data_IF_629087278071
#
_entry.id   IF_629087278071
#
_cell.length_a   1.000
_cell.length_b   1.000
_cell.length_c   1.000
_cell.angle_alpha   90.00
_cell.angle_beta   90.00
_cell.angle_gamma   90.00
#
_symmetry.space_group_name_H-M   'P 1'
#
loop_
_entity.id
_entity.type
_entity.pdbx_description
1 polymer ?
#
# COMPACT_ATOMS: atom_id res chain seq x y z
N UNK A 1 -12.60 -18.78 -31.88
CA UNK A 1 -12.85 -19.44 -30.51
C UNK A 1 -13.35 -18.57 -29.59
N UNK A 2 -13.12 -16.91 -29.70
CA UNK A 2 -13.70 -16.23 -28.83
C UNK A 2 -15.36 -16.40 -28.32
N UNK A 3 -15.83 -16.21 -29.87
CA UNK A 3 -16.98 -15.92 -30.32
C UNK A 3 -18.01 -17.14 -29.79
N UNK A 4 -17.47 -18.44 -30.34
CA UNK A 4 -18.05 -19.65 -29.72
C UNK A 4 -18.01 -19.79 -27.97
N UNK A 5 -16.94 -19.35 -27.60
CA UNK A 5 -17.17 -19.45 -25.92
C UNK A 5 -17.86 -18.57 -25.92
N UNK A 6 -18.46 -17.42 -26.40
CA UNK A 6 -19.60 -16.20 -25.42
C UNK A 6 -20.46 -16.94 -26.00
N UNK A 7 -21.02 -17.68 -26.99
CA UNK A 7 -22.19 -18.32 -27.69
C UNK A 7 -22.75 -19.40 -26.51
N UNK A 8 -21.39 -20.41 -25.69
CA UNK A 8 -21.53 -21.52 -24.88
C UNK A 8 -21.57 -21.33 -23.79
N UNK A 9 -21.03 -20.18 -23.29
CA UNK A 9 -20.30 -20.03 -21.93
C UNK A 9 -19.79 -20.74 -21.49
N UNK A 10 -18.40 -21.15 -22.76
CA UNK A 10 -17.59 -21.75 -21.67
C UNK A 10 -15.99 -21.19 -21.33
N UNK A 11 -15.65 -21.48 -20.22
CA UNK A 11 -14.55 -20.55 -19.46
C UNK A 11 -13.48 -20.51 -20.88
N UNK A 12 -12.69 -19.07 -20.76
CA UNK A 12 -11.35 -19.44 -21.78
C UNK A 12 -9.98 -19.84 -20.69
N UNK A 13 -10.37 -20.16 -20.10
CA UNK A 13 -9.23 -20.98 -19.75
C UNK A 13 -9.51 -22.15 -18.79
N UNK A 14 -8.70 -23.39 -19.65
CA UNK A 14 -9.16 -24.75 -19.47
C UNK A 14 -7.84 -25.51 -19.10
N UNK A 15 -7.46 -25.66 -17.70
CA UNK A 15 -6.51 -25.86 -17.17
C UNK A 15 -6.01 -27.42 -17.84
N UNK A 16 -6.84 -28.43 -17.50
CA UNK A 16 -6.64 -29.46 -18.38
C UNK A 16 -6.39 -29.57 -19.66
N UNK A 17 -7.26 -29.10 -20.26
CA UNK A 17 -7.04 -28.93 -21.91
C UNK A 17 -5.73 -28.34 -22.42
N UNK A 18 -5.08 -26.98 -21.92
CA UNK A 18 -3.96 -26.98 -21.87
C UNK A 18 -2.66 -27.75 -21.66
N UNK A 19 -3.11 -28.32 -20.10
CA UNK A 19 -2.05 -29.27 -20.05
C UNK A 19 -1.83 -30.65 -20.92
N UNK A 20 -2.98 -31.30 -21.30
CA UNK A 20 -2.78 -32.77 -22.42
C UNK A 20 -2.33 -31.73 -23.61
N UNK A 21 -2.65 -30.43 -23.73
CA UNK A 21 -2.20 -29.75 -25.06
C UNK A 21 -0.34 -29.66 -25.01
N UNK A 22 0.14 -29.08 -24.40
CA UNK A 22 1.52 -29.46 -23.71
C UNK A 22 2.44 -30.80 -23.61
N UNK A 23 1.45 -31.58 -23.27
CA UNK A 23 1.89 -32.70 -23.01
C UNK A 23 2.21 -33.47 -24.41
N UNK A 24 0.93 -33.24 -25.39
CA UNK A 24 1.29 -33.85 -26.83
C UNK A 24 2.17 -33.23 -27.58
N UNK A 25 2.54 -31.96 -27.44
CA UNK A 25 3.69 -31.37 -28.16
C UNK A 25 4.75 -31.69 -27.68
N UNK A 26 4.94 -32.03 -26.71
CA UNK A 26 6.23 -32.71 -25.38
C UNK A 26 6.85 -33.70 -26.26
N UNK A 27 5.46 -34.59 -26.57
CA UNK A 27 5.71 -35.90 -26.68
C UNK A 27 6.37 -36.26 -28.59
N UNK A 28 6.23 -34.82 -29.16
CA UNK A 28 6.59 -34.91 -30.89
C UNK A 28 8.02 -34.34 -31.03
N UNK A 29 9.03 -34.10 -29.65
CA UNK A 29 10.14 -33.41 -29.41
C UNK A 29 11.28 -34.73 -29.30
N UNK A 30 12.44 -34.98 -29.80
CA UNK A 30 13.29 -36.01 -29.75
C UNK A 30 14.51 -35.81 -28.25
N UNK A 31 14.29 -34.44 -27.77
CA UNK A 31 15.36 -34.01 -26.69
C UNK A 31 14.68 -33.46 -25.61
N UNK A 32 15.41 -33.92 -24.66
CA UNK A 32 15.01 -32.67 -23.16
C UNK A 32 14.81 -31.24 -23.16
N UNK A 33 15.72 -30.87 -24.06
CA UNK A 33 15.85 -29.16 -24.56
C UNK A 33 14.78 -28.99 -25.23
N UNK A 34 14.14 -29.53 -26.22
CA UNK A 34 13.70 -29.38 -27.13
C UNK A 34 12.11 -29.57 -26.51
N UNK A 35 11.73 -30.34 -25.68
CA UNK A 35 10.51 -31.00 -24.80
C UNK A 35 10.36 -29.29 -24.07
N UNK A 36 11.50 -29.06 -23.78
CA UNK A 36 10.92 -27.70 -22.67
C UNK A 36 10.57 -26.86 -23.27
N UNK A 37 11.21 -26.32 -24.60
CA UNK A 37 10.95 -25.22 -25.52
C UNK A 37 10.20 -24.96 -25.89
N UNK A 38 9.73 -26.45 -26.48
CA UNK A 38 8.38 -26.71 -27.12
C UNK A 38 6.77 -26.10 -25.93
N UNK A 39 7.33 -27.06 -25.01
CA UNK A 39 5.91 -26.33 -23.38
C UNK A 39 6.19 -25.42 -23.81
N UNK A 40 7.33 -24.45 -23.75
CA UNK A 40 7.31 -23.01 -23.17
C UNK A 40 6.83 -22.00 -24.27
N UNK A 41 7.24 -22.49 -25.36
CA UNK A 41 5.97 -21.48 -26.72
C UNK A 41 4.97 -21.63 -26.96
N UNK A 42 4.36 -23.01 -26.49
CA UNK A 42 2.80 -23.21 -26.11
C UNK A 42 2.02 -22.92 -25.45
N UNK A 43 2.85 -22.77 -24.12
CA UNK A 43 2.33 -21.98 -22.90
C UNK A 43 2.10 -20.63 -23.31
N UNK A 44 3.29 -19.90 -23.78
CA UNK A 44 3.59 -18.59 -24.54
C UNK A 44 2.13 -18.36 -25.38
N UNK A 45 1.98 -19.16 -26.49
CA UNK A 45 0.88 -19.21 -27.52
C UNK A 45 -0.16 -19.34 -26.85
N UNK A 46 -1.24 -20.16 -26.05
CA UNK A 46 -1.95 -20.16 -25.40
C UNK A 46 -2.37 -18.83 -24.54
N UNK A 47 -1.40 -18.40 -23.74
CA UNK A 47 -1.64 -17.43 -23.07
C UNK A 47 -1.89 -16.29 -23.87
N UNK A 48 -1.22 -15.67 -24.89
CA UNK A 48 -2.06 -14.64 -25.79
C UNK A 48 -3.15 -14.71 -26.60
N UNK A 49 -3.35 -15.88 -26.75
CA UNK A 49 -4.84 -16.64 -27.17
C UNK A 49 -5.72 -16.41 -26.22
N UNK A 50 -5.35 -16.50 -24.80
CA UNK A 50 -5.97 -15.99 -23.94
C UNK A 50 -6.57 -14.77 -23.89
N UNK A 51 -5.83 -14.00 -23.58
CA UNK A 51 -5.90 -12.24 -23.46
C UNK A 51 -6.33 -11.75 -24.90
N UNK A 52 -6.45 -12.12 -26.15
CA UNK A 52 -7.33 -11.64 -27.18
C UNK A 52 -8.55 -12.54 -26.98
N UNK A 53 -9.05 -13.27 -26.29
CA UNK A 53 -10.27 -13.69 -26.06
C UNK A 53 -10.84 -12.73 -24.98
N UNK A 54 -9.85 -12.96 -24.09
CA UNK A 54 -10.60 -11.57 -22.85
C UNK A 54 -10.61 -10.51 -23.57
N UNK A 55 -9.87 -9.79 -24.32
CA UNK A 55 -10.52 -8.78 -25.17
C UNK A 55 -11.57 -8.94 -25.76
N UNK A 56 -11.54 -9.77 -26.68
CA UNK A 56 -13.07 -10.26 -27.33
C UNK A 56 -14.02 -9.66 -26.51
N UNK A 57 -14.20 -10.35 -25.48
CA UNK A 57 -15.13 -10.59 -24.56
C UNK A 57 -15.61 -9.29 -23.72
N UNK A 58 -14.46 -8.94 -23.24
CA UNK A 58 -15.00 -7.63 -22.50
C UNK A 58 -14.94 -6.17 -23.28
N UNK A 59 -14.67 -5.96 -24.55
CA UNK A 59 -15.15 -5.05 -25.64
C UNK A 59 -16.66 -5.29 -25.79
N UNK A 60 -17.53 -6.68 -26.19
CA UNK A 60 -18.94 -7.21 -26.02
C UNK A 60 -20.03 -7.13 -25.28
N UNK A 61 -19.25 -7.43 -23.84
CA UNK A 61 -20.00 -8.04 -22.93
C UNK A 61 -19.70 -6.71 -21.56
N UNK A 62 -18.92 -5.64 -22.30
CA UNK A 62 -18.29 -4.55 -20.73
C UNK A 62 -16.98 -5.40 -20.05
N UNK A 63 -16.37 -4.57 -19.02
CA UNK A 63 -15.62 -4.76 -18.04
C UNK A 63 -16.58 -5.50 -16.91
N UNK A 64 -15.64 -6.13 -16.16
CA UNK A 64 -16.33 -6.86 -14.45
C UNK A 64 -16.99 -5.66 -14.03
N UNK A 65 -18.40 -5.43 -13.37
CA UNK A 65 -18.45 -4.52 -12.61
C UNK A 65 -18.10 -5.17 -11.00
N UNK A 66 -17.27 -3.92 -10.71
CA UNK A 66 -16.21 -4.15 -9.60
C UNK A 66 -16.69 -3.19 -8.66
N UNK A 67 -17.69 -2.60 -8.41
CA UNK A 67 -18.81 -1.96 -7.05
C UNK A 67 -18.23 -0.77 -7.00
N UNK A 68 -17.32 0.01 -7.70
CA UNK A 68 -16.95 1.18 -7.44
C UNK A 68 -17.98 2.62 -8.45
N UNK A 69 -17.87 3.23 -7.85
CA UNK A 69 -18.49 4.41 -8.65
C UNK A 69 -17.80 5.53 -8.76
N UNK A 70 -18.26 6.38 -9.68
CA UNK A 70 -17.17 7.69 -10.30
C UNK A 70 -17.39 8.62 -9.41
N UNK A 71 -16.71 9.58 -8.97
CA UNK A 71 -17.05 10.63 -8.43
C UNK A 71 -16.71 11.76 -9.11
N UNK A 72 -16.62 13.37 -9.16
CA UNK A 72 -15.66 14.63 -9.64
C UNK A 72 -14.59 15.06 -8.93
N UNK A 73 -15.12 14.56 -7.81
CA UNK A 73 -14.43 15.31 -6.99
C UNK A 73 -14.45 14.22 -5.57
N UNK A 74 -13.04 14.28 -4.59
CA UNK A 74 -13.91 13.89 -3.19
C UNK A 74 -14.15 14.38 -2.18
N UNK A 75 -15.33 14.47 -1.63
CA UNK A 75 -15.53 15.27 -0.67
C UNK A 75 -15.17 15.63 0.90
N UNK A 76 -14.29 15.79 1.14
CA UNK A 76 -13.28 15.96 2.53
C UNK A 76 -13.88 17.01 3.35
N UNK A 77 -14.95 18.35 2.95
CA UNK A 77 -15.22 18.71 4.15
C UNK A 77 -15.98 18.67 4.82
N UNK A 78 -15.43 18.86 6.36
CA UNK A 78 -17.00 18.48 7.49
C UNK A 78 -17.01 17.20 7.44
N UNK A 79 -15.88 16.65 7.33
CA UNK A 79 -15.61 14.94 6.97
C UNK A 79 -14.73 14.76 8.57
N UNK A 80 -14.81 13.70 9.26
CA UNK A 80 -13.81 12.92 10.50
C UNK A 80 -13.23 12.00 10.05
N UNK A 81 -12.26 12.83 10.35
CA UNK A 81 -10.91 11.34 10.00
C UNK A 81 -9.86 10.97 11.07
N UNK A 82 -9.77 9.67 11.13
CA UNK A 82 -9.17 9.05 12.05
C UNK A 82 -7.87 8.62 11.59
N UNK A 83 -6.59 8.80 12.50
CA UNK A 83 -5.65 8.36 12.20
C UNK A 83 -4.54 7.58 13.67
N UNK A 84 -3.52 6.80 13.44
CA UNK A 84 -3.16 6.08 15.01
C UNK A 84 -2.20 6.44 15.66
N UNK A 85 -1.97 7.02 16.63
CA UNK A 85 -1.08 7.29 17.28
C UNK A 85 -1.44 8.56 18.38
N UNK A 86 -0.90 9.62 18.44
CA UNK A 86 -0.78 10.73 19.18
C UNK A 86 -1.22 12.20 18.35
N UNK A 87 -1.53 12.78 18.65
CA UNK A 87 -1.39 14.21 18.11
C UNK A 87 0.15 14.95 18.13
N UNK A 88 0.72 14.96 16.77
CA UNK A 88 1.77 15.64 16.66
C UNK A 88 2.45 14.07 15.93
N UNK A 89 1.83 13.07 16.06
CA UNK A 89 2.65 12.10 14.99
C UNK A 89 2.62 12.32 13.75
N UNK A 90 3.56 11.60 12.84
CA UNK A 90 3.58 11.63 11.30
C UNK A 90 2.15 11.28 10.59
N UNK A 91 1.34 9.92 11.23
CA UNK A 91 -0.17 10.11 10.92
C UNK A 91 -0.92 11.34 11.16
N UNK A 92 -0.80 12.40 12.18
CA UNK A 92 -1.46 13.14 12.35
C UNK A 92 -1.32 14.32 11.62
N UNK A 93 0.33 14.53 11.06
CA UNK A 93 0.93 15.17 9.98
C UNK A 93 0.24 15.36 9.09
N UNK A 94 0.40 14.08 8.50
CA UNK A 94 -0.43 13.60 7.15
C UNK A 94 -2.30 14.03 7.46
N UNK A 95 -2.49 13.87 7.42
CA UNK A 95 -4.18 14.25 8.02
C UNK A 95 -4.39 15.63 7.93
N UNK A 96 -3.33 16.64 8.81
CA UNK A 96 -3.57 18.02 8.58
C UNK A 96 -3.01 18.15 6.77
N UNK A 97 -1.92 17.70 6.39
CA UNK A 97 -1.83 18.06 4.96
C UNK A 97 -2.53 17.72 4.46
N UNK A 98 -3.56 16.93 4.32
CA UNK A 98 -4.45 16.29 3.20
C UNK A 98 -5.56 16.44 3.39
N UNK A 99 -6.27 16.72 4.48
CA UNK A 99 -7.59 17.31 4.84
C UNK A 99 -7.97 18.91 5.19
N UNK A 100 -6.27 19.74 5.41
CA UNK A 100 -6.60 20.64 6.40
C UNK A 100 -6.76 21.02 7.64
N UNK A 101 -5.82 22.05 8.42
CA UNK A 101 -5.99 22.27 9.67
C UNK A 101 -7.68 22.41 10.58
N UNK A 102 -8.55 22.60 9.70
CA UNK A 102 -9.48 23.13 10.17
C UNK A 102 -10.45 21.50 10.38
N UNK A 103 -9.85 20.28 9.99
CA UNK A 103 -10.37 19.37 9.70
C UNK A 103 -10.63 18.61 11.13
N UNK A 104 -12.07 18.04 11.06
CA UNK A 104 -12.44 16.99 12.87
C UNK A 104 -11.65 15.79 12.69
N UNK A 105 -10.38 15.75 12.99
CA UNK A 105 -8.98 14.83 13.11
C UNK A 105 -9.09 14.12 14.96
N UNK A 106 -9.19 13.21 14.50
CA UNK A 106 -9.03 12.13 16.30
C UNK A 106 -7.94 10.99 15.86
N UNK A 107 -7.60 10.94 17.05
CA UNK A 107 -6.41 9.70 16.92
C UNK A 107 -7.26 8.20 17.72
N UNK A 108 -6.95 7.08 17.11
CA UNK A 108 -7.12 5.89 17.56
C UNK A 108 -5.62 5.32 18.59
N UNK A 109 -5.54 4.12 19.00
CA UNK A 109 -4.23 3.61 19.41
C UNK A 109 -3.71 2.85 18.35
N UNK A 110 -4.80 1.53 17.96
CA UNK A 110 -4.03 0.94 17.11
C UNK A 110 -4.64 1.09 15.27
N UNK A 111 -3.93 0.90 14.25
CA UNK A 111 -4.37 0.71 12.94
C UNK A 111 -5.95 -0.03 12.47
N UNK A 112 -5.90 -0.97 13.51
CA UNK A 112 -7.30 -1.75 13.21
C UNK A 112 -8.45 -0.99 14.18
N UNK A 113 -7.88 -0.27 14.63
CA UNK A 113 -9.05 0.35 15.61
C UNK A 113 -9.48 1.84 14.07
N UNK A 114 -9.18 2.02 13.09
CA UNK A 114 -9.29 3.44 12.47
C UNK A 114 -10.10 2.30 11.45
N UNK A 115 -9.85 0.89 11.19
CA UNK A 115 -10.56 0.32 10.13
C UNK A 115 -12.20 -0.08 10.57
N UNK A 116 -12.37 -0.33 11.56
CA UNK A 116 -13.56 -0.24 13.04
C UNK A 116 -14.19 0.57 12.70
N UNK A 117 -13.70 1.93 13.21
CA UNK A 117 -14.42 3.06 13.08
C UNK A 117 -14.86 3.84 11.60
N UNK A 118 -14.37 3.19 10.43
CA UNK A 118 -14.56 3.86 9.34
C UNK A 118 -15.99 2.90 9.23
N UNK A 119 -15.46 1.23 9.46
CA UNK A 119 -17.11 0.44 9.04
C UNK A 119 -18.18 1.15 9.87
N UNK A 120 -18.19 1.37 11.13
CA UNK A 120 -18.99 1.95 12.59
C UNK A 120 -19.42 3.44 12.08
N UNK A 121 -19.13 3.73 10.91
CA UNK A 121 -19.72 5.25 10.28
C UNK A 121 -19.19 6.07 11.83
N UNK A 122 -18.00 5.86 12.62
CA UNK A 122 -17.38 6.94 13.34
C UNK A 122 -16.46 7.97 12.99
N UNK A 123 -16.13 7.30 11.65
CA UNK A 123 -15.19 8.30 11.25
C UNK A 123 -15.43 8.17 9.63
N UNK A 124 -15.24 8.77 8.66
CA UNK A 124 -15.61 8.95 7.08
C UNK A 124 -14.24 8.42 6.34
N UNK A 125 -13.17 9.17 7.25
CA UNK A 125 -11.90 8.58 6.36
C UNK A 125 -10.50 8.30 7.72
N UNK A 126 -9.57 7.56 7.24
CA UNK A 126 -8.45 7.16 8.04
C UNK A 126 -7.27 7.46 6.97
N UNK A 127 -6.20 7.46 7.83
CA UNK A 127 -5.02 8.06 7.44
C UNK A 127 -4.41 7.00 7.45
N UNK A 128 -3.60 5.70 6.96
CA UNK A 128 -2.99 4.99 6.74
C UNK A 128 -1.65 4.82 6.65
N UNK A 129 -0.59 4.61 7.01
CA UNK A 129 0.74 4.72 6.64
C UNK A 129 0.64 3.08 6.19
N UNK A 130 1.81 3.15 4.86
CA UNK A 130 2.07 1.46 4.51
C UNK A 130 3.09 1.21 3.45
N UNK A 131 4.08 2.71 3.52
CA UNK A 131 5.07 2.45 2.80
C UNK A 131 6.18 3.59 3.41
N UNK A 132 8.07 3.37 3.80
CA UNK A 132 8.45 4.29 4.03
C UNK A 132 10.10 4.32 3.31
N UNK A 133 10.55 5.02 2.41
CA UNK A 133 11.54 5.32 1.50
C UNK A 133 12.75 4.76 2.56
N UNK A 134 12.87 4.76 3.79
CA UNK A 134 14.04 4.54 4.03
C UNK A 134 13.63 3.11 4.70
N UNK A 135 12.82 2.79 5.33
CA UNK A 135 11.95 1.44 6.19
C UNK A 135 11.27 0.74 5.56
N UNK A 136 11.44 0.56 4.56
CA UNK A 136 10.25 0.03 3.25
C UNK A 136 8.58 -0.26 3.34
N UNK A 137 8.06 -1.40 3.19
CA UNK A 137 6.36 -1.89 3.67
C UNK A 137 6.40 -1.86 5.05
N UNK A 138 4.85 -1.45 5.40
CA UNK A 138 4.34 -1.10 7.19
C UNK A 138 3.62 -2.43 6.81
N UNK A 139 3.96 -3.48 6.79
CA UNK A 139 3.32 -4.64 6.13
C UNK A 139 2.22 -5.61 6.84
N UNK A 140 2.06 -5.15 8.20
CA UNK A 140 0.49 -5.13 8.96
C UNK A 140 -0.77 -4.77 8.46
N UNK A 141 -0.26 -3.74 7.47
CA UNK A 141 -1.01 -2.44 7.29
C UNK A 141 -1.93 -3.32 5.57
N UNK A 142 -0.95 -3.91 5.47
CA UNK A 142 -1.27 -4.25 3.97
C UNK A 142 -2.79 -5.79 4.57
N UNK A 143 -2.27 -6.47 5.30
CA UNK A 143 -3.19 -7.86 6.06
C UNK A 143 -4.50 -6.80 6.43
N UNK A 144 -4.55 -5.42 7.33
CA UNK A 144 -5.54 -4.93 7.41
C UNK A 144 -6.57 -4.52 6.27
N UNK A 145 -5.65 -4.15 5.32
CA UNK A 145 -6.40 -3.57 4.17
C UNK A 145 -7.48 -4.91 2.98
N UNK A 146 -7.16 -6.44 3.77
CA UNK A 146 -7.81 -7.27 3.45
C UNK A 146 -9.03 -7.46 4.36
N UNK A 147 -8.62 -7.96 5.48
CA UNK A 147 -9.51 -8.21 6.69
C UNK A 147 -10.44 -7.28 6.58
N UNK A 148 -10.55 -5.59 6.45
CA UNK A 148 -11.51 -5.33 6.41
C UNK A 148 -12.16 -4.48 5.13
N UNK A 149 -13.21 -4.33 4.61
CA UNK A 149 -14.14 -3.97 3.70
C UNK A 149 -14.02 -2.44 3.02
N UNK A 150 -12.81 -1.62 3.88
CA UNK A 150 -12.56 -0.11 3.67
C UNK A 150 -11.69 -0.26 2.48
N UNK A 151 -11.91 0.92 1.47
CA UNK A 151 -11.36 1.10 0.42
C UNK A 151 -10.40 2.51 0.38
N UNK A 152 -9.08 2.53 -0.53
CA UNK A 152 -8.16 3.27 -0.67
C UNK A 152 -8.97 4.17 -1.69
N UNK A 153 -9.16 5.54 -1.43
CA UNK A 153 -9.88 6.68 -1.93
C UNK A 153 -8.37 7.78 -2.49
N UNK A 154 -7.52 7.69 -2.04
CA UNK A 154 -6.28 8.32 -2.20
C UNK A 154 -5.23 8.30 -1.68
N UNK A 155 -4.08 8.72 -1.93
CA UNK A 155 -2.87 9.06 -1.40
C UNK A 155 -2.07 10.26 -0.89
N UNK A 156 -1.41 10.40 0.03
CA UNK A 156 -0.44 11.38 0.16
C UNK A 156 0.76 11.26 0.94
N UNK A 157 2.08 12.01 0.49
CA UNK A 157 3.61 11.86 0.76
C UNK A 157 3.82 12.73 1.74
N UNK A 158 3.95 12.40 3.21
CA UNK A 158 4.72 13.43 4.42
C UNK A 158 6.21 13.00 4.31
N UNK A 159 7.05 13.73 3.58
CA UNK A 159 8.19 14.25 4.27
C UNK A 159 8.30 13.98 5.49
N UNK A 160 9.59 12.68 5.91
CA UNK A 160 10.24 13.22 7.82
C UNK A 160 10.96 13.32 7.78
N UNK A 161 10.89 14.09 8.58
CA UNK A 161 12.14 15.25 9.32
C UNK A 161 12.19 14.95 10.68
N UNK A 162 13.31 14.60 11.50
CA UNK A 162 13.57 14.24 12.51
C UNK A 162 14.18 15.72 13.41
N UNK A 163 13.11 16.10 14.43
CA UNK A 163 14.36 17.16 15.36
C UNK A 163 14.49 17.03 16.32
N UNK A 164 15.49 17.49 17.04
CA UNK A 164 15.55 17.15 18.66
C UNK A 164 14.50 18.45 18.98
N UNK A 165 13.92 17.96 19.99
CA UNK A 165 13.32 18.75 20.49
C UNK A 165 13.13 18.75 21.77
N UNK A 166 13.46 20.06 22.82
CA UNK A 166 13.39 20.08 24.36
C UNK A 166 12.68 21.20 24.67
N UNK A 167 12.45 21.38 25.97
CA UNK A 167 12.12 22.54 27.04
C UNK A 167 12.10 23.85 26.36
N UNK A 168 10.94 24.79 26.25
CA UNK A 168 11.56 25.90 25.66
C UNK A 168 12.64 26.48 26.55
N UNK A 169 13.32 26.68 27.77
CA UNK A 169 14.64 26.85 27.97
C UNK A 169 15.93 25.58 27.88
N UNK A 170 15.39 24.86 27.78
CA UNK A 170 16.74 24.00 27.10
C UNK A 170 17.24 24.17 26.32
N UNK A 171 19.03 23.94 26.11
CA UNK A 171 20.00 24.55 25.17
C UNK A 171 20.40 23.15 24.73
N UNK A 172 21.33 22.42 23.75
CA UNK A 172 21.85 21.56 23.06
C UNK A 172 22.82 21.08 24.37
N UNK A 173 23.90 21.58 24.79
CA UNK A 173 24.38 21.66 25.87
C UNK A 173 23.73 20.67 27.02
N UNK A 174 23.13 21.14 27.21
CA UNK A 174 21.91 20.58 28.70
C UNK A 174 21.53 19.18 28.49
N UNK A 175 21.03 18.78 26.98
CA UNK A 175 21.09 17.62 26.90
C UNK A 175 21.63 15.95 27.33
N UNK A 176 20.96 15.07 28.01
CA UNK A 176 21.76 13.81 28.47
C UNK A 176 21.08 12.88 27.95
N UNK A 177 19.63 12.77 28.22
CA UNK A 177 18.95 11.85 27.78
C UNK A 177 17.70 12.03 26.00
N UNK A 178 17.64 11.16 25.43
CA UNK A 178 17.44 11.62 23.85
C UNK A 178 15.75 10.49 24.06
N UNK A 179 14.87 10.63 23.82
CA UNK A 179 13.62 9.92 23.81
C UNK A 179 13.23 10.15 21.97
N UNK A 180 12.71 8.58 21.72
CA UNK A 180 11.83 8.31 20.21
C UNK A 180 11.78 6.91 20.12
N UNK A 181 10.89 6.81 19.14
CA UNK A 181 10.39 5.50 18.73
C UNK A 181 12.16 4.81 17.75
N UNK A 182 12.31 3.26 18.63
CA UNK A 182 13.52 2.56 17.68
C UNK A 182 13.54 3.21 16.40
N UNK A 183 12.66 3.27 15.61
CA UNK A 183 13.27 3.88 14.10
C UNK A 183 13.47 4.85 13.83
N UNK A 184 13.36 5.64 14.71
CA UNK A 184 13.46 6.92 14.69
C UNK A 184 15.04 7.39 15.19
N UNK A 185 15.17 6.74 16.21
CA UNK A 185 17.01 6.68 16.62
C UNK A 185 17.71 6.33 15.55
N UNK A 186 16.96 4.86 15.08
CA UNK A 186 18.37 4.67 14.04
C UNK A 186 18.26 5.78 12.94
N UNK A 187 17.65 6.00 12.26
CA UNK A 187 16.94 6.96 11.06
C UNK A 187 17.72 8.25 11.64
N UNK A 188 18.37 8.80 12.72
CA UNK A 188 19.18 9.76 13.26
C UNK A 188 20.17 9.70 14.18
N UNK A 189 20.85 8.15 13.90
CA UNK A 189 22.01 8.25 14.40
C UNK A 189 23.53 8.53 14.41
N UNK A 190 23.41 9.14 12.83
CA UNK A 190 24.60 9.97 12.46
C UNK A 190 24.51 11.09 13.26
N UNK A 191 23.59 11.67 13.45
CA UNK A 191 23.81 13.28 14.70
C UNK A 191 23.20 12.66 16.04
N UNK A 192 23.16 11.58 16.34
CA UNK A 192 23.38 11.11 18.10
C UNK A 192 23.91 11.03 18.22
N UNK A 193 25.00 10.33 17.82
CA UNK A 193 26.24 9.16 18.00
C UNK A 193 27.39 10.07 18.08
N UNK A 194 27.04 11.25 18.00
CA UNK A 194 28.21 12.37 18.22
C UNK A 194 27.94 12.87 19.36
N UNK A 195 26.74 12.83 20.09
CA UNK A 195 26.77 12.96 21.50
C UNK A 195 27.09 11.99 22.64
N UNK A 196 27.11 11.89 23.81
CA UNK A 196 27.65 11.33 24.59
C UNK A 196 25.82 11.32 25.38
N UNK A 197 25.12 11.19 24.55
CA UNK A 197 23.43 10.95 25.29
C UNK A 197 22.91 9.76 25.38
N UNK A 198 22.32 9.15 26.77
CA UNK A 198 21.54 8.26 26.35
C UNK A 198 20.26 8.04 26.03
N UNK A 199 20.22 7.01 24.41
CA UNK A 199 19.10 6.87 23.73
C UNK A 199 18.26 6.38 24.41
N UNK A 200 16.71 6.39 24.50
CA UNK A 200 15.72 5.75 24.78
C UNK A 200 14.78 5.40 24.28
N UNK A 201 13.85 4.08 24.32
CA UNK A 201 13.35 3.89 22.99
C UNK A 201 11.78 4.28 23.67
N UNK A 202 10.88 4.71 22.82
CA UNK A 202 9.53 5.06 23.43
C UNK A 202 8.27 4.03 21.91
N UNK A 203 7.17 3.81 22.63
CA UNK A 203 6.12 3.42 21.77
C UNK A 203 6.15 4.41 20.43
N UNK A 204 5.91 5.88 20.54
CA UNK A 204 6.34 6.57 19.55
C UNK A 204 6.33 7.82 19.86
N UNK A 205 6.89 8.88 18.48
CA UNK A 205 7.52 9.93 18.87
C UNK A 205 7.01 10.86 19.67
N UNK A 206 5.51 10.78 19.17
CA UNK A 206 4.77 12.20 19.47
C UNK A 206 4.72 11.59 21.69
N UNK A 207 4.49 10.35 21.56
CA UNK A 207 4.76 9.71 23.35
C UNK A 207 5.53 10.51 23.70
N UNK A 208 6.97 10.55 22.72
CA UNK A 208 7.95 11.10 23.32
C UNK A 208 8.12 12.52 23.35
N UNK A 209 7.97 13.10 22.74
CA UNK A 209 7.40 14.71 22.56
C UNK A 209 6.59 15.32 24.19
N UNK A 210 5.28 14.51 24.36
CA UNK A 210 4.47 14.45 24.97
C UNK A 210 5.39 14.30 26.48
N UNK A 211 6.08 13.33 26.88
CA UNK A 211 6.57 13.29 28.03
C UNK A 211 7.57 14.32 28.50
N UNK A 212 8.82 14.70 27.00
CA UNK A 212 9.64 16.10 27.21
C UNK A 212 8.96 16.91 27.61
N UNK A 213 7.79 17.52 27.40
CA UNK A 213 6.81 18.17 27.52
C UNK A 213 6.44 18.51 29.41
N UNK A 214 6.09 17.20 29.86
CA UNK A 214 5.21 16.81 30.87
C UNK A 214 6.36 17.05 31.82
N UNK A 215 7.25 16.89 31.89
CA UNK A 215 8.62 16.37 32.71
C UNK A 215 9.55 17.39 33.07
N UNK A 216 9.27 18.54 32.13
CA UNK A 216 9.34 19.97 32.09
C UNK A 216 11.25 19.89 32.57
N UNK A 217 12.79 19.02 32.13
CA UNK A 217 13.28 18.61 32.43
C UNK A 217 14.03 19.05 31.11
N UNK A 218 14.97 20.30 31.20
CA UNK A 218 15.95 20.74 29.95
C UNK A 218 16.58 19.61 29.81
N UNK A 219 17.48 18.68 30.59
CA UNK A 219 18.46 17.46 30.17
C UNK A 219 17.79 16.32 29.03
N UNK A 220 16.46 16.79 28.99
CA UNK A 220 15.82 15.57 28.26
C UNK A 220 15.10 16.19 26.92
N UNK A 221 15.11 15.41 26.16
CA UNK A 221 15.11 15.74 24.29
C UNK A 221 14.27 14.54 23.75
N UNK A 222 13.21 14.95 22.74
CA UNK A 222 12.53 14.25 21.65
C UNK A 222 13.19 14.40 20.47
N UNK A 223 13.46 13.40 20.00
CA UNK A 223 13.39 13.02 18.12
C UNK A 223 11.69 12.82 17.84
N UNK A 224 11.54 13.62 17.05
CA UNK A 224 10.02 14.18 16.52
C UNK A 224 10.05 14.73 15.33
N UNK A 225 8.71 14.86 15.33
CA UNK A 225 8.55 15.55 13.12
C UNK A 225 8.26 17.59 13.89
N UNK A 226 8.43 18.16 13.30
CA UNK A 226 7.95 19.82 13.66
C UNK A 226 6.79 19.72 14.42
N UNK A 227 5.69 19.35 13.60
CA UNK A 227 4.25 19.41 14.43
C UNK A 227 4.08 18.85 15.42
N UNK A 228 4.38 18.09 16.25
CA UNK A 228 4.84 16.99 17.45
C UNK A 228 5.34 18.83 18.53
N UNK A 229 6.44 19.04 17.79
CA UNK A 229 7.00 20.50 18.91
C UNK A 229 5.64 21.80 18.80
N UNK A 230 5.36 21.67 17.81
CA UNK A 230 4.35 22.79 17.80
C UNK A 230 2.73 22.76 19.05
N UNK A 231 2.36 21.31 18.99
CA UNK A 231 1.70 21.20 19.45
C UNK A 231 2.54 20.86 21.23
N UNK A 232 3.13 20.59 21.42
CA UNK A 232 3.45 20.10 22.82
C UNK A 232 4.20 21.26 23.29
N UNK A 233 4.66 22.64 22.76
CA UNK A 233 5.29 24.08 22.88
C UNK A 233 6.99 23.78 22.81
N UNK A 234 7.56 22.27 22.33
CA UNK A 234 8.75 22.38 22.53
C UNK A 234 9.88 23.19 21.39
N UNK A 235 11.20 23.22 22.19
CA UNK A 235 11.86 23.96 21.17
C UNK A 235 12.81 23.32 20.13
N UNK A 236 12.78 23.54 18.84
CA UNK A 236 13.89 23.05 18.14
C UNK A 236 15.45 23.00 18.93
N UNK A 237 16.07 22.05 19.14
CA UNK A 237 17.55 21.91 19.46
C UNK A 237 18.55 22.02 18.32
N UNK A 238 18.08 21.10 17.67
CA UNK A 238 18.46 20.50 16.40
C UNK A 238 17.73 20.28 15.26
N UNK A 239 17.86 19.98 14.00
CA UNK A 239 17.43 19.68 13.03
C UNK A 239 17.60 20.40 11.25
N UNK A 240 16.81 19.47 10.14
CA UNK A 240 16.32 18.15 10.63
C UNK A 240 17.93 17.03 10.81
N UNK A 241 17.67 16.13 11.44
CA UNK A 241 18.79 15.35 12.19
C UNK A 241 18.76 14.02 11.06
N UNK A 242 17.94 14.01 10.22
CA UNK A 242 17.53 12.48 9.72
C UNK A 242 19.27 11.91 9.02
N UNK A 243 19.33 11.10 8.72
CA UNK A 243 20.96 10.17 8.33
C UNK A 243 20.53 10.50 6.70
N UNK A 244 19.09 10.02 6.03
CA UNK A 244 18.67 10.30 4.73
C UNK A 244 17.85 11.19 4.65
N UNK A 245 18.18 12.38 3.83
CA UNK A 245 17.45 13.75 3.85
C UNK A 245 15.83 13.76 3.11
N UNK A 246 15.63 12.80 2.33
CA UNK A 246 14.58 12.37 1.24
C UNK A 246 13.80 11.30 2.14
N UNK A 247 13.85 11.12 3.20
CA UNK A 247 13.11 9.93 3.73
C UNK A 247 11.30 10.72 3.64
N UNK A 248 10.92 9.78 3.63
CA UNK A 248 9.51 10.06 2.95
C UNK A 248 8.30 8.81 3.60
N UNK A 249 7.69 9.40 3.93
CA UNK A 249 6.29 8.05 4.25
C UNK A 249 4.90 8.37 3.17
N UNK A 250 4.64 7.14 2.52
CA UNK A 250 3.58 6.81 2.08
C UNK A 250 2.40 6.57 2.49
N UNK A 251 1.26 7.39 2.83
CA UNK A 251 -0.07 7.22 3.38
C UNK A 251 -1.05 7.16 2.63
N UNK A 252 -2.17 6.21 3.08
CA UNK A 252 -3.22 6.08 2.09
C UNK A 252 -4.40 6.61 2.85
N UNK A 253 -5.09 7.29 1.95
CA UNK A 253 -6.53 7.64 2.68
C UNK A 253 -7.44 6.78 2.73
N UNK A 254 -7.91 6.16 3.40
CA UNK A 254 -9.30 4.90 3.53
C UNK A 254 -10.82 5.53 3.50
N UNK A 255 -11.35 5.19 2.69
CA UNK A 255 -13.19 5.47 3.18
C UNK A 255 -14.01 4.12 3.45
N UNK A 256 -15.24 4.29 3.62
CA UNK A 256 -16.03 3.36 3.50
C UNK A 256 -17.00 3.16 2.12
N UNK A 257 -17.08 3.78 1.23
CA UNK A 257 -17.21 4.28 -0.06
C UNK A 257 -17.05 4.19 -1.33
N UNK A 258 -17.00 2.75 -2.05
CA UNK A 258 -15.97 2.22 -3.09
C UNK A 258 -16.88 3.46 -3.93
N UNK A 259 -15.63 4.50 -3.76
CA UNK A 259 -15.57 5.30 -5.02
C UNK A 259 -14.12 5.84 -5.39
N UNK A 260 -14.36 6.31 -6.66
CA UNK A 260 -13.01 6.98 -7.01
C UNK A 260 -13.07 8.17 -8.06
N UNK A 261 -12.00 9.12 -7.67
CA UNK A 261 -12.14 10.32 -9.23
C UNK A 261 -12.17 10.17 -10.46
N UNK A 262 -12.85 11.28 -11.39
CA UNK A 262 -13.08 10.85 -12.46
C UNK A 262 -11.05 11.28 -13.21
N UNK A 263 -9.89 11.77 -12.24
CA UNK A 263 -8.79 11.37 -12.47
C UNK A 263 -7.56 10.80 -11.79
N UNK A 264 -8.53 9.75 -11.54
CA UNK A 264 -7.28 8.46 -10.53
C UNK A 264 -6.51 7.79 -11.85
N UNK A 265 -5.65 7.63 -11.61
CA UNK A 265 -4.22 7.36 -12.20
C UNK A 265 -3.37 6.17 -11.89
N UNK A 266 -3.82 5.56 -10.61
CA UNK A 266 -3.13 4.15 -9.58
C UNK A 266 -4.63 3.76 -9.43
N UNK A 267 -4.15 2.31 -9.65
CA UNK A 267 -5.08 1.15 -8.99
C UNK A 267 -4.36 0.30 -8.08
N UNK A 268 -4.72 -0.01 -6.78
CA UNK A 268 -4.31 -0.80 -5.99
C UNK A 268 -5.01 -2.56 -5.96
N UNK A 269 -4.67 -3.75 -6.11
CA UNK A 269 -5.21 -4.84 -5.43
C UNK A 269 -4.30 -5.57 -5.17
N UNK A 270 -5.53 -6.76 -4.55
CA UNK A 270 -4.76 -7.97 -4.43
C UNK A 270 -4.70 -9.21 -4.93
N UNK A 271 -4.25 -10.03 -4.98
CA UNK A 271 -4.68 -11.47 -5.28
C UNK A 271 -3.57 -12.74 -5.23
N UNK A 272 -3.92 -14.18 -4.73
CA UNK A 272 -3.38 -15.02 -4.63
C UNK A 272 -3.08 -15.49 -6.06
N UNK A 273 -1.74 -16.71 -6.02
CA UNK A 273 -1.41 -17.49 -7.36
C UNK A 273 -1.98 -19.08 -6.72
N UNK A 274 -1.91 -20.09 -7.39
CA UNK A 274 -1.19 -21.46 -7.20
C UNK A 274 0.12 -21.24 -7.13
N UNK A 275 0.66 -22.08 -6.20
CA UNK A 275 2.54 -22.13 -5.94
C UNK A 275 3.12 -23.16 -6.68
N UNK A 276 3.29 -22.46 -7.87
CA UNK A 276 3.56 -23.42 -9.11
C UNK A 276 4.34 -22.52 -9.79
N UNK A 277 5.41 -23.24 -10.34
CA UNK A 277 6.46 -22.68 -11.51
C UNK A 277 6.01 -21.76 -12.34
N UNK A 278 6.19 -20.24 -12.49
CA UNK A 278 5.76 -19.98 -14.20
C UNK A 278 4.65 -18.93 -13.83
N UNK A 279 3.74 -19.22 -12.44
CA UNK A 279 1.90 -18.73 -11.91
C UNK A 279 2.64 -17.47 -12.29
N UNK A 280 3.44 -16.63 -11.17
CA UNK A 280 3.19 -14.97 -11.55
C UNK A 280 4.04 -14.41 -12.55
N UNK A 281 4.83 -14.78 -13.23
CA UNK A 281 5.39 -15.04 -14.86
C UNK A 281 3.92 -14.52 -15.77
N UNK A 282 3.31 -15.91 -15.74
CA UNK A 282 2.14 -15.75 -16.75
C UNK A 282 0.85 -14.59 -16.19
N UNK A 283 0.72 -14.39 -14.96
CA UNK A 283 -0.05 -13.55 -14.31
C UNK A 283 0.26 -12.34 -14.43
N UNK A 284 2.03 -11.82 -14.29
CA UNK A 284 2.38 -10.23 -14.92
C UNK A 284 1.88 -10.15 -16.37
N UNK A 285 1.66 -11.21 -17.05
CA UNK A 285 1.55 -10.70 -18.33
C UNK A 285 0.13 -10.33 -18.86
N UNK A 286 -0.45 -10.72 -17.63
CA UNK A 286 -1.88 -9.71 -18.17
C UNK A 286 -1.88 -8.12 -17.62
N UNK A 287 -0.95 -7.49 -17.03
CA UNK A 287 -0.68 -6.21 -17.46
C UNK A 287 0.41 -5.83 -18.46
N UNK A 288 1.17 -6.37 -19.13
CA UNK A 288 2.45 -5.99 -20.16
C UNK A 288 1.36 -6.52 -21.18
N UNK A 289 0.61 -7.12 -21.61
CA UNK A 289 -0.07 -7.15 -23.23
C UNK A 289 -1.02 -6.14 -23.09
N UNK A 290 -1.98 -5.36 -21.92
CA UNK A 290 -2.26 -4.79 -21.87
C UNK A 290 -1.99 -3.22 -21.80
N UNK A 291 -0.44 -3.14 -21.63
CA UNK A 291 0.19 -2.16 -21.85
C UNK A 291 -0.10 -1.07 -20.84
N UNK A 292 -0.47 -1.77 -19.06
CA UNK A 292 -0.46 -1.53 -18.13
C UNK A 292 0.93 -1.54 -17.20
N UNK A 293 1.17 -0.82 -17.00
CA UNK A 293 2.44 -0.24 -15.92
C UNK A 293 2.27 -0.30 -14.63
N UNK A 294 2.91 -1.07 -14.05
CA UNK A 294 3.17 -1.87 -12.63
C UNK A 294 4.05 -0.87 -11.68
N UNK A 295 4.06 -0.54 -10.60
CA UNK A 295 4.59 0.41 -10.10
C UNK A 295 4.75 -0.44 -9.26
N UNK A 296 4.35 -1.18 -7.86
CA UNK A 296 4.83 -1.53 -7.01
C UNK A 296 4.29 -3.14 -6.91
N UNK A 297 5.02 -4.24 -6.43
CA UNK A 297 4.71 -5.45 -5.94
C UNK A 297 4.93 -5.94 -4.86
N UNK A 298 4.61 -6.24 -3.59
CA UNK A 298 5.01 -6.33 -2.50
C UNK A 298 4.39 -8.20 -2.01
N UNK A 299 4.75 -9.09 -1.68
CA UNK A 299 4.11 -10.33 -1.45
C UNK A 299 4.51 -10.60 -0.09
N UNK A 300 2.90 -11.21 0.51
CA UNK A 300 2.85 -11.14 1.73
C UNK A 300 2.66 -12.74 1.86
N UNK A 301 2.78 -13.58 2.88
CA UNK A 301 2.62 -14.91 3.06
C UNK A 301 0.88 -14.93 3.76
N UNK A 302 0.63 -16.21 3.29
CA UNK A 302 -0.75 -16.54 3.80
C UNK A 302 -0.65 -17.09 5.04
N UNK A 303 -1.45 -16.78 6.21
CA UNK A 303 -1.67 -16.87 7.46
C UNK A 303 -1.52 -18.39 7.56
N UNK A 304 -2.60 -19.07 6.80
CA UNK A 304 -3.36 -20.35 7.17
C UNK A 304 -2.99 -21.39 6.00
N UNK A 305 -1.93 -21.07 5.30
CA UNK A 305 -1.38 -22.06 4.01
C UNK A 305 -0.02 -21.60 3.77
N UNK A 306 0.89 -22.62 4.70
CA UNK A 306 2.34 -22.56 4.36
C UNK A 306 2.77 -22.70 2.92
N UNK A 307 3.76 -21.72 2.84
CA UNK A 307 4.54 -21.55 1.62
C UNK A 307 3.12 -20.75 0.30
N UNK A 308 2.48 -20.26 0.54
CA UNK A 308 1.41 -19.62 -0.43
C UNK A 308 1.37 -18.32 0.11
N UNK A 309 1.76 -17.57 -1.22
CA UNK A 309 1.76 -16.00 -0.94
C UNK A 309 0.65 -15.29 -1.89
N UNK A 310 0.12 -14.19 -1.08
CA UNK A 310 -0.61 -13.04 -1.93
C UNK A 310 0.14 -12.20 -2.22
N UNK A 311 -0.26 -11.38 -3.27
CA UNK A 311 0.56 -10.28 -3.80
C UNK A 311 -0.65 -9.05 -3.76
N UNK A 312 0.33 -7.81 -3.13
CA UNK A 312 -0.32 -7.11 -3.40
C UNK A 312 0.43 -5.86 -4.71
N UNK A 313 -0.25 -5.07 -5.71
CA UNK A 313 0.24 -4.84 -6.58
C UNK A 313 -0.28 -2.98 -6.76
N UNK A 314 0.18 -2.13 -7.24
CA UNK A 314 0.11 -1.10 -7.60
C UNK A 314 -0.08 -0.97 -9.29
N UNK A 315 -1.03 -0.84 -10.03
CA UNK A 315 -0.40 -0.58 -11.32
C UNK A 315 -1.07 1.10 -11.62
N UNK A 316 -0.77 1.33 -13.02
CA UNK A 316 -1.07 2.89 -13.45
C UNK A 316 -2.39 2.54 -14.12
N UNK A 317 -3.24 3.76 -13.82
CA UNK A 317 -4.50 3.49 -14.92
C UNK A 317 -5.94 3.78 -13.94
N UNK A 318 -6.94 3.44 -14.90
CA UNK A 318 -7.97 4.14 -14.29
C UNK A 318 -8.99 2.82 -14.41
N UNK A 319 -10.28 2.90 -13.60
CA UNK A 319 -11.13 1.62 -13.76
C UNK A 319 -11.87 1.79 -15.20
N UNK A 320 -12.09 2.62 -16.06
CA UNK A 320 -12.51 3.19 -17.11
C UNK A 320 -11.32 2.57 -18.15
N UNK A 321 -10.33 2.66 -18.27
CA UNK A 321 -9.57 2.29 -18.88
C UNK A 321 -9.52 0.64 -19.51
N UNK A 322 -9.85 0.77 -21.29
CA UNK A 322 -10.24 -0.60 -21.45
C UNK A 322 -8.54 -1.32 -21.42
N UNK A 323 -7.46 -1.04 -21.53
CA UNK A 323 -6.36 -1.68 -21.22
C UNK A 323 -6.59 -2.72 -19.45
N UNK A 324 -6.66 -1.65 -18.51
CA UNK A 324 -7.05 -1.76 -17.20
C UNK A 324 -8.01 -3.18 -16.86
N UNK A 325 -9.39 -3.20 -17.98
CA UNK A 325 -10.37 -3.88 -17.64
C UNK A 325 -10.27 -4.63 -18.18
N UNK A 326 -9.35 -5.06 -19.17
CA UNK A 326 -8.77 -6.34 -20.61
C UNK A 326 -7.80 -6.67 -19.16
N UNK A 327 -7.08 -6.47 -18.38
CA UNK A 327 -5.86 -6.83 -17.57
C UNK A 327 -6.92 -7.56 -16.32
N UNK A 328 -7.68 -7.03 -15.72
CA UNK A 328 -8.14 -7.20 -14.33
C UNK A 328 -9.29 -8.20 -14.84
N UNK A 329 -9.86 -8.36 -15.79
CA UNK A 329 -10.76 -9.51 -16.44
C UNK A 329 -10.41 -10.18 -16.30
N UNK A 330 -8.49 -10.94 -16.92
CA UNK A 330 -7.89 -12.07 -16.81
C UNK A 330 -7.43 -12.37 -15.79
N UNK A 331 -6.79 -11.07 -15.00
CA UNK A 331 -6.59 -11.97 -13.29
C UNK A 331 -8.04 -12.45 -12.67
N UNK A 332 -9.12 -11.73 -12.50
CA UNK A 332 -10.13 -12.71 -11.89
C UNK A 332 -10.95 -13.88 -12.17
N UNK A 333 -10.25 -14.18 -13.44
CA UNK A 333 -10.11 -15.51 -14.17
C UNK A 333 -9.20 -16.49 -13.91
N UNK A 334 -8.30 -16.29 -13.54
CA UNK A 334 -6.40 -16.87 -13.84
C UNK A 334 -6.50 -16.89 -11.86
N UNK A 335 -6.61 -15.95 -10.75
CA UNK A 335 -6.11 -15.69 -9.63
C UNK A 335 -6.94 -16.29 -8.64
N UNK A 336 -6.72 -16.30 -7.31
CA UNK A 336 -7.58 -16.73 -6.28
C UNK A 336 -7.84 -15.25 -5.73
N UNK A 337 -8.71 -15.09 -4.70
CA UNK A 337 -9.02 -14.22 -3.97
C UNK A 337 -9.05 -12.63 -4.38
N UNK A 338 -9.11 -12.08 -5.44
CA UNK A 338 -8.67 -11.46 -6.31
C UNK A 338 -9.57 -10.13 -5.80
N UNK A 339 -9.13 -8.76 -4.65
CA UNK A 339 -9.47 -7.65 -4.51
C UNK A 339 -8.96 -6.72 -4.81
N UNK A 340 -9.92 -5.67 -4.92
CA UNK A 340 -9.51 -4.57 -5.85
C UNK A 340 -9.69 -3.67 -4.84
N UNK A 341 -8.43 -3.13 -4.52
CA UNK A 341 -8.40 -2.08 -2.96
C UNK A 341 -8.52 -0.68 -2.94
N UNK A 342 -8.62 -0.15 -4.60
CA UNK A 342 -8.97 1.01 -5.16
C UNK A 342 -8.25 1.48 -6.03
N UNK A 343 -9.03 2.93 -6.73
CA UNK A 343 -8.48 3.47 -7.39
C UNK A 343 -8.61 5.10 -7.28
N UNK A 344 -7.69 5.54 -7.21
CA UNK A 344 -7.41 6.34 -6.79
C UNK A 344 -6.14 7.97 -7.46
#
# INVERSE_FOLDING_TARGET
>A
VAEYKIATGKAVYDAEREKQKIESVQAMAESEFNKQAVAELFLQMMTLSRRYQYQTIAGRVGGPDLGFHKVEKLETAGKRVVFQGLEGAYGHAAALQFFGKDADIHHVRRFEDMMVEIQEGKADFAVLPIENSSAGAVTDNYDLLLKYDNVIVAETFLPVHHYLLGTPDAELSDVKRVFAHPQALMQSSDFLNQHDWQQLSMENNAVAAQKVRDEKDPSQAAVAGEVAGEIYGLKKLAGPINNCPDNTTRFLILAKDRVYQAGAEKISLCFELPHRSGTLYSMLGNFIFNDVNMRMIESRPIPEESWQYRFFVDIEGNLEDAGVQNALYGIMREAKNVKILGNY
#
